data_IF_791413817011
#
_entry.id   IF_791413817011
#
_cell.length_a   1.000
_cell.length_b   1.000
_cell.length_c   1.000
_cell.angle_alpha   90.00
_cell.angle_beta   90.00
_cell.angle_gamma   90.00
#
_symmetry.space_group_name_H-M   'P 1'
#
loop_
_entity.id
_entity.type
_entity.pdbx_description
1 polymer ?
#
# COMPACT_ATOMS: atom_id res chain seq x y z
N UNK A 1 10.51 -2.97 -16.61
CA UNK A 1 9.42 -2.47 -15.79
C UNK A 1 8.24 -3.09 -15.58
N UNK A 2 8.54 -4.17 -14.42
CA UNK A 2 7.23 -4.72 -14.28
C UNK A 2 6.10 -4.15 -13.18
N UNK A 3 4.83 -4.69 -13.69
CA UNK A 3 3.93 -3.91 -12.60
C UNK A 3 3.67 -5.08 -11.21
N UNK A 4 3.50 -4.72 -10.51
CA UNK A 4 2.90 -5.32 -9.12
C UNK A 4 1.79 -5.02 -8.49
N UNK A 5 0.73 -5.68 -8.17
CA UNK A 5 0.22 -5.43 -7.56
C UNK A 5 0.26 -5.96 -5.78
N UNK A 6 -0.03 -5.38 -4.97
CA UNK A 6 -0.49 -5.92 -3.88
C UNK A 6 -1.92 -5.55 -2.79
N UNK A 7 -2.17 -6.54 -2.46
CA UNK A 7 -3.52 -7.11 -1.87
C UNK A 7 -3.83 -5.71 -0.79
N UNK A 8 -4.71 -5.58 -1.18
CA UNK A 8 -5.63 -4.44 0.19
C UNK A 8 -5.94 -5.25 1.45
N UNK A 9 -5.83 -4.34 2.77
CA UNK A 9 -5.64 -4.51 4.10
C UNK A 9 -7.29 -4.97 4.92
N UNK A 10 -7.76 -3.53 3.89
CA UNK A 10 -9.27 -3.49 4.59
C UNK A 10 -10.45 -3.88 4.62
N UNK A 11 -10.13 -5.32 3.88
CA UNK A 11 -10.92 -6.72 3.60
C UNK A 11 -10.84 -7.49 4.91
N UNK A 12 -9.59 -7.31 5.72
CA UNK A 12 -9.44 -8.38 6.19
C UNK A 12 -9.20 -7.88 7.87
N UNK A 13 -10.02 -7.45 7.89
CA UNK A 13 -10.55 -7.32 9.88
C UNK A 13 -10.17 -7.57 10.70
N UNK A 14 -11.17 -9.25 10.47
CA UNK A 14 -11.72 -10.46 11.32
C UNK A 14 -10.15 -10.55 11.61
N UNK A 15 -9.22 -11.23 10.63
CA UNK A 15 -8.21 -12.00 11.16
C UNK A 15 -7.08 -11.26 10.44
N UNK A 16 -7.06 -9.92 9.96
CA UNK A 16 -5.89 -9.05 8.84
C UNK A 16 -5.37 -8.31 9.73
N UNK A 17 -5.68 -7.82 10.65
CA UNK A 17 -5.51 -6.62 11.32
C UNK A 17 -3.81 -6.65 12.34
N UNK A 18 -3.74 -7.73 12.76
CA UNK A 18 -2.71 -8.10 13.64
C UNK A 18 -2.12 -9.02 12.59
N UNK A 19 -2.19 -9.47 11.96
CA UNK A 19 -1.75 -10.77 11.36
C UNK A 19 -0.81 -9.62 10.23
N UNK A 20 -1.53 -7.83 10.01
CA UNK A 20 -0.54 -6.73 8.41
C UNK A 20 0.29 -6.49 9.65
N UNK A 21 0.43 -6.79 10.90
CA UNK A 21 1.27 -5.66 11.37
C UNK A 21 2.11 -6.42 12.37
N UNK A 22 2.41 -8.12 11.78
CA UNK A 22 3.15 -9.26 12.50
C UNK A 22 4.17 -8.67 11.19
N UNK A 23 5.51 -8.76 11.62
CA UNK A 23 6.75 -8.05 10.40
C UNK A 23 6.84 -9.41 10.21
N UNK A 24 6.64 -10.34 11.09
CA UNK A 24 7.00 -12.35 10.03
C UNK A 24 6.20 -11.83 8.64
N UNK A 25 4.90 -11.41 8.45
CA UNK A 25 4.21 -12.09 7.74
C UNK A 25 4.26 -10.79 6.67
N UNK A 26 5.00 -9.83 6.97
CA UNK A 26 4.85 -8.10 6.49
C UNK A 26 6.33 -9.05 5.38
N UNK A 27 7.04 -9.25 6.10
CA UNK A 27 8.75 -9.77 5.19
C UNK A 27 8.57 -10.90 4.43
N UNK A 28 7.50 -11.69 4.47
CA UNK A 28 6.94 -12.87 3.73
C UNK A 28 6.34 -12.51 2.91
N UNK A 29 5.77 -11.43 2.70
CA UNK A 29 4.56 -10.98 1.67
C UNK A 29 5.73 -10.36 0.59
N UNK A 30 6.90 -9.22 1.53
CA UNK A 30 7.48 -8.70 0.60
C UNK A 30 8.46 -9.54 -0.32
N UNK A 31 9.00 -10.81 0.88
CA UNK A 31 9.61 -11.54 -0.40
C UNK A 31 9.06 -11.98 -1.29
N UNK A 32 8.06 -12.71 -0.96
CA UNK A 32 7.00 -13.27 -2.44
C UNK A 32 6.41 -12.21 -3.24
N UNK A 33 6.96 -11.04 -3.09
CA UNK A 33 6.47 -9.82 -4.32
C UNK A 33 8.52 -9.22 -4.95
N UNK A 34 9.32 -9.54 -4.38
CA UNK A 34 10.42 -9.12 -4.52
C UNK A 34 10.11 -7.73 -5.25
N UNK A 35 9.93 -6.99 -4.34
CA UNK A 35 9.85 -5.44 -5.36
C UNK A 35 11.46 -5.05 -5.71
N UNK A 36 11.59 -4.36 -6.68
CA UNK A 36 12.71 -3.75 -7.40
C UNK A 36 12.49 -2.54 -7.40
N UNK A 37 13.66 -1.59 -7.37
CA UNK A 37 13.77 -0.11 -7.89
C UNK A 37 13.32 0.00 -9.49
N UNK A 38 12.10 0.70 -10.06
CA UNK A 38 12.01 1.08 -11.24
C UNK A 38 10.79 -0.10 -11.72
N UNK A 39 10.43 -0.56 -10.44
CA UNK A 39 9.36 -1.70 -10.55
C UNK A 39 7.52 -0.61 -10.36
N UNK A 40 6.83 -0.69 -11.04
CA UNK A 40 5.41 -0.04 -11.13
C UNK A 40 4.82 -0.74 -9.67
N UNK A 41 4.69 -0.57 -8.74
CA UNK A 41 4.03 -1.14 -7.65
C UNK A 41 2.78 -0.38 -7.31
N UNK A 42 1.41 -0.93 -7.35
CA UNK A 42 0.49 -0.76 -6.83
C UNK A 42 -0.26 -1.32 -5.27
N UNK A 43 -0.39 -0.43 -4.59
CA UNK A 43 -0.91 -1.37 -3.31
C UNK A 43 -2.40 -1.08 -3.08
N UNK A 44 -3.03 -1.44 -3.11
CA UNK A 44 -4.75 -1.34 -3.02
C UNK A 44 -4.93 -1.38 -1.49
N UNK A 45 -5.73 -0.50 -0.91
CA UNK A 45 -5.96 -0.43 0.51
C UNK A 45 -4.80 -0.36 1.55
N UNK A 46 -3.76 0.47 1.97
CA UNK A 46 -2.50 0.60 2.66
C UNK A 46 -2.88 0.18 4.20
N UNK A 47 -3.86 1.29 4.23
CA UNK A 47 -4.30 0.97 5.67
C UNK A 47 -3.67 1.88 6.52
N UNK A 48 -2.69 1.42 7.28
CA UNK A 48 -1.68 2.05 8.36
C UNK A 48 -0.01 2.35 8.16
N UNK A 49 -0.26 1.81 6.76
CA UNK A 49 1.04 1.74 5.70
C UNK A 49 1.98 0.92 5.89
N UNK A 50 1.98 -0.20 7.37
CA UNK A 50 2.90 -1.43 7.00
C UNK A 50 3.50 -1.95 6.25
N UNK A 51 2.99 -2.35 5.29
CA UNK A 51 3.45 -3.05 4.47
C UNK A 51 4.24 -1.66 3.27
N UNK A 52 3.77 -0.60 3.19
CA UNK A 52 4.13 0.54 2.29
C UNK A 52 5.43 0.96 2.57
N UNK A 53 5.29 1.40 4.03
CA UNK A 53 6.71 1.64 4.40
C UNK A 53 7.71 0.81 3.92
N UNK A 54 8.27 -0.65 4.11
CA UNK A 54 8.67 -1.75 3.48
C UNK A 54 8.97 -1.59 2.01
N UNK A 55 8.02 -1.64 1.48
CA UNK A 55 8.51 -1.48 -0.13
C UNK A 55 9.18 -0.12 -0.65
N UNK A 56 8.64 0.63 0.58
CA UNK A 56 8.96 2.05 -0.24
C UNK A 56 10.70 2.21 0.19
N UNK A 57 11.08 1.46 1.44
CA UNK A 57 12.19 1.24 1.62
C UNK A 57 13.15 0.82 0.77
N UNK A 58 12.62 0.06 -0.10
CA UNK A 58 13.10 -0.96 -0.85
C UNK A 58 13.60 -0.44 -2.38
N UNK A 59 12.49 0.36 -2.64
CA UNK A 59 12.10 0.73 -3.61
C UNK A 59 11.78 2.28 -4.15
N UNK A 60 11.99 2.85 -3.18
CA UNK A 60 11.87 4.29 -3.25
C UNK A 60 10.36 5.25 -3.61
N UNK A 61 9.62 4.14 -4.26
CA UNK A 61 8.49 4.61 -4.59
C UNK A 61 7.35 3.93 -4.72
N UNK A 62 6.02 4.14 -3.86
CA UNK A 62 4.84 3.16 -4.85
C UNK A 62 3.59 3.94 -4.94
N UNK A 63 2.57 3.32 -5.91
CA UNK A 63 1.65 3.77 -6.08
C UNK A 63 0.41 3.02 -4.53
N UNK A 64 -0.33 3.77 -4.46
CA UNK A 64 -1.18 3.50 -3.45
C UNK A 64 -2.57 4.02 -3.78
N UNK A 65 -3.67 2.88 -3.84
CA UNK A 65 -4.92 3.91 -3.73
C UNK A 65 -5.68 2.95 -2.38
N UNK A 66 -6.39 4.36 -2.08
CA UNK A 66 -6.60 4.64 -0.56
C UNK A 66 -8.17 5.30 -1.29
N UNK A 67 -9.56 4.29 0.01
CA UNK A 67 -10.72 4.57 -0.58
C UNK A 67 -11.25 6.04 0.99
N UNK A 68 -10.65 5.43 2.29
CA UNK A 68 -10.86 6.02 3.47
C UNK A 68 -10.15 7.16 3.69
N UNK A 69 -11.04 8.29 3.51
CA UNK A 69 -10.73 9.86 3.67
C UNK A 69 -9.44 9.95 4.58
N UNK A 70 -9.44 9.32 5.65
CA UNK A 70 -8.73 9.84 7.30
C UNK A 70 -7.73 9.15 6.90
N UNK A 71 -7.44 7.54 6.32
CA UNK A 71 -6.14 7.21 6.01
C UNK A 71 -5.72 7.28 5.12
N UNK A 72 -5.92 8.00 4.08
CA UNK A 72 -5.71 8.57 2.61
C UNK A 72 -4.82 10.09 3.03
N UNK A 73 -5.60 10.61 4.71
CA UNK A 73 -4.76 11.60 4.85
C UNK A 73 -3.23 11.57 5.43
N UNK A 74 -3.59 10.44 6.86
CA UNK A 74 -2.38 9.79 7.05
C UNK A 74 -1.58 9.38 6.81
N UNK A 75 -1.62 8.89 5.48
CA UNK A 75 -0.75 8.81 4.28
C UNK A 75 -0.03 9.77 3.52
N UNK A 76 -0.77 10.75 3.28
CA UNK A 76 0.20 11.70 3.09
C UNK A 76 1.07 12.67 3.96
N UNK A 77 0.85 12.40 5.20
CA UNK A 77 1.55 12.99 6.50
C UNK A 77 2.89 12.01 6.42
N UNK A 78 2.60 10.72 6.19
CA UNK A 78 3.81 10.08 6.11
C UNK A 78 4.71 10.18 5.00
N UNK A 79 4.50 10.13 4.13
CA UNK A 79 5.19 10.12 2.85
C UNK A 79 5.21 11.60 1.99
N UNK A 80 5.97 11.19 1.19
CA UNK A 80 6.89 12.91 0.54
C UNK A 80 5.54 11.93 -0.91
N UNK A 81 5.47 12.86 -1.89
CA UNK A 81 4.40 12.92 -3.24
C UNK A 81 5.68 12.02 -3.88
N UNK A 82 6.88 12.61 -3.54
CA UNK A 82 7.75 11.42 -4.36
C UNK A 82 8.62 9.67 -3.90
N UNK A 83 7.91 9.95 -2.99
CA UNK A 83 7.84 8.31 -2.53
C UNK A 83 6.22 7.86 -2.25
N UNK A 84 5.17 8.38 -2.52
CA UNK A 84 4.29 7.62 -2.48
C UNK A 84 3.55 8.40 -3.66
N UNK A 85 2.77 7.99 -4.49
CA UNK A 85 1.89 8.35 -5.18
C UNK A 85 -0.02 7.98 -5.03
N UNK A 86 -0.12 8.83 -4.25
CA UNK A 86 -1.63 8.23 -3.44
C UNK A 86 -2.86 8.67 -4.49
N UNK A 87 -3.44 7.41 -4.58
CA UNK A 87 -4.88 8.59 -5.44
C UNK A 87 -6.36 7.61 -4.13
N UNK A 88 -6.72 8.84 -4.26
CA UNK A 88 -7.58 8.66 -3.00
C UNK A 88 -9.29 8.40 -3.72
N UNK A 89 -9.80 7.32 -3.66
CA UNK A 89 -11.11 6.64 -4.47
C UNK A 89 -12.18 7.00 -3.90
N UNK A 90 -13.39 6.76 -4.28
CA UNK A 90 -14.57 7.16 -3.70
C UNK A 90 -15.23 5.86 -3.87
N UNK A 91 -15.72 5.55 -3.14
CA UNK A 91 -16.06 3.51 -3.16
C UNK A 91 -17.43 3.96 -3.53
N UNK A 92 -18.37 5.00 -3.84
CA UNK A 92 -19.52 5.29 -4.28
C UNK A 92 -19.52 5.79 -5.72
N UNK A 93 -18.02 6.07 -6.50
CA UNK A 93 -17.94 6.42 -7.97
C UNK A 93 -17.48 5.12 -8.47
N UNK A 94 -18.11 5.14 -9.78
CA UNK A 94 -18.27 3.85 -10.57
C UNK A 94 -16.82 3.61 -11.39
N UNK A 95 -16.29 4.86 -11.31
CA UNK A 95 -14.94 5.02 -11.81
C UNK A 95 -13.87 5.38 -11.14
N UNK A 96 -12.49 5.06 -10.71
CA UNK A 96 -11.68 5.52 -10.09
C UNK A 96 -10.45 6.28 -11.03
N UNK A 97 -10.66 5.93 -12.49
CA UNK A 97 -9.85 6.34 -13.50
C UNK A 97 -10.69 7.80 -14.09
#
# INVERSE_FOLDING_TARGET
MTQKWLAGHHARKRFGQNFLHDRHWIERIVRAIDPQVGDALVEIGPGQAALTREVIQLTGHETAVEIDRDLAAFLREQFSEEQLSLIEADADRKSVV
#
